data_IF_900032342999
#
_entry.id   IF_900032342999
#
_cell.length_a   1.000
_cell.length_b   1.000
_cell.length_c   1.000
_cell.angle_alpha   90.00
_cell.angle_beta   90.00
_cell.angle_gamma   90.00
#
_symmetry.space_group_name_H-M   'P 1'
#
loop_
_entity.id
_entity.type
_entity.pdbx_description
1 polymer ?
#
# COMPACT_ATOMS: atom_id res chain seq x y z
N UNK A 1 29.31 -32.24 -31.22
CA UNK A 1 30.05 -31.28 -30.92
C UNK A 1 28.82 -30.08 -30.96
N UNK A 2 28.89 -29.18 -29.98
CA UNK A 2 27.82 -28.67 -29.47
C UNK A 2 28.64 -27.35 -29.45
N UNK A 3 28.07 -26.17 -30.62
CA UNK A 3 29.26 -25.06 -30.10
C UNK A 3 28.85 -23.90 -29.19
N UNK A 4 29.18 -23.95 -28.04
CA UNK A 4 28.44 -22.85 -26.84
C UNK A 4 28.96 -21.06 -27.95
N UNK A 5 27.78 -20.51 -28.26
CA UNK A 5 27.88 -19.28 -28.83
C UNK A 5 27.56 -17.97 -27.10
N UNK A 6 28.70 -17.66 -26.86
CA UNK A 6 28.54 -16.95 -25.92
C UNK A 6 28.44 -15.55 -26.25
N UNK A 7 27.58 -14.83 -26.09
CA UNK A 7 27.22 -13.60 -26.80
C UNK A 7 27.40 -12.30 -25.48
N UNK A 8 28.71 -11.94 -25.97
CA UNK A 8 28.88 -10.34 -24.82
C UNK A 8 28.35 -9.94 -25.63
N UNK A 9 27.28 -9.32 -24.84
CA UNK A 9 26.87 -7.65 -24.75
C UNK A 9 27.95 -6.36 -24.85
N UNK A 10 28.45 -6.28 -25.73
CA UNK A 10 28.86 -4.52 -25.24
C UNK A 10 27.36 -3.78 -25.25
N UNK A 11 27.53 -3.43 -24.14
CA UNK A 11 26.75 -1.67 -24.02
C UNK A 11 27.55 -0.83 -24.69
N UNK A 12 26.93 -0.26 -25.47
CA UNK A 12 27.01 1.35 -25.93
C UNK A 12 26.59 2.17 -25.50
N UNK A 13 27.04 2.53 -24.07
CA UNK A 13 27.06 3.67 -23.55
C UNK A 13 26.90 5.05 -24.71
N UNK A 14 25.65 5.26 -25.54
CA UNK A 14 25.66 6.31 -25.88
C UNK A 14 25.41 6.99 -24.92
N UNK A 15 26.09 8.31 -24.47
CA UNK A 15 26.10 9.06 -23.42
C UNK A 15 25.69 10.83 -24.65
N UNK A 16 24.41 10.68 -24.45
CA UNK A 16 23.69 12.49 -25.05
C UNK A 16 23.55 12.97 -23.83
N UNK A 17 24.62 13.46 -23.35
CA UNK A 17 24.91 14.53 -22.49
C UNK A 17 24.51 15.77 -22.74
N UNK A 18 22.68 15.60 -22.12
CA UNK A 18 21.74 17.23 -21.92
C UNK A 18 20.98 16.89 -20.73
N UNK A 19 21.91 16.05 -19.36
CA UNK A 19 21.51 16.59 -18.15
C UNK A 19 22.19 17.75 -18.09
N UNK A 20 22.27 19.24 -18.02
CA UNK A 20 22.22 19.94 -16.95
C UNK A 20 21.78 19.54 -15.32
N UNK A 21 23.58 18.91 -14.96
CA UNK A 21 23.70 18.26 -13.41
C UNK A 21 22.97 19.96 -12.96
N UNK A 22 22.35 19.86 -12.30
CA UNK A 22 21.33 20.68 -11.37
C UNK A 22 22.60 20.26 -9.66
N UNK A 23 23.64 20.59 -9.85
CA UNK A 23 24.84 20.61 -8.92
C UNK A 23 23.90 21.00 -7.38
N UNK A 24 24.30 19.44 -6.90
CA UNK A 24 23.66 19.62 -5.14
C UNK A 24 24.73 20.74 -5.08
N UNK A 25 23.52 21.93 -4.73
CA UNK A 25 24.03 23.17 -4.22
C UNK A 25 24.69 23.15 -3.10
N UNK A 26 25.86 23.04 -2.70
CA UNK A 26 26.47 22.61 -1.62
C UNK A 26 26.16 24.06 -0.19
N UNK A 27 25.20 23.25 0.43
CA UNK A 27 24.69 24.62 1.32
C UNK A 27 25.84 25.24 1.79
N UNK A 28 26.40 26.48 1.45
CA UNK A 28 27.73 27.21 2.09
C UNK A 28 26.51 27.77 3.69
N UNK A 29 26.85 27.49 4.87
CA UNK A 29 26.51 28.22 6.09
C UNK A 29 28.07 29.09 6.81
N UNK A 30 27.05 30.75 6.63
CA UNK A 30 28.09 31.83 6.96
C UNK A 30 28.81 31.24 8.55
N UNK A 31 29.95 31.77 8.58
CA UNK A 31 30.66 31.39 9.57
C UNK A 31 30.20 31.67 11.31
N UNK A 32 30.12 31.11 12.20
CA UNK A 32 29.37 31.59 13.59
C UNK A 32 28.32 30.76 13.78
N UNK A 33 28.22 29.83 13.25
CA UNK A 33 27.43 28.58 13.59
C UNK A 33 27.69 27.37 14.03
N UNK A 34 27.49 26.61 15.31
CA UNK A 34 28.00 25.52 15.71
C UNK A 34 26.84 25.04 16.17
N UNK A 35 26.67 23.58 16.00
CA UNK A 35 25.39 22.45 16.14
C UNK A 35 25.71 22.37 17.50
N UNK A 36 24.24 21.86 18.51
CA UNK A 36 24.29 22.14 19.75
C UNK A 36 24.93 21.05 20.98
N UNK A 37 25.77 19.96 19.85
CA UNK A 37 26.43 19.08 20.42
C UNK A 37 28.28 19.17 20.37
N UNK A 38 28.98 19.95 19.92
CA UNK A 38 30.27 20.39 19.41
C UNK A 38 30.95 20.12 21.30
N UNK A 39 31.94 19.87 21.55
CA UNK A 39 32.49 19.11 23.17
C UNK A 39 32.88 21.15 23.42
N UNK A 40 32.64 21.86 24.49
CA UNK A 40 33.10 23.42 25.08
C UNK A 40 34.42 23.00 25.09
N UNK A 41 34.84 23.88 24.12
CA UNK A 41 36.35 23.83 24.72
C UNK A 41 36.42 25.10 25.66
N UNK A 42 36.91 25.08 26.75
CA UNK A 42 37.30 26.36 27.73
C UNK A 42 38.07 27.52 27.57
N UNK A 43 38.66 28.12 26.43
CA UNK A 43 39.34 28.79 25.77
C UNK A 43 38.42 29.88 24.24
N UNK A 44 37.33 29.72 23.97
CA UNK A 44 37.50 30.42 22.84
C UNK A 44 35.86 31.36 23.47
N UNK A 45 35.91 32.76 22.83
CA UNK A 45 34.63 33.73 23.45
C UNK A 45 33.18 32.92 23.11
N UNK A 46 32.56 33.62 24.00
CA UNK A 46 31.35 32.95 23.89
C UNK A 46 30.66 33.78 22.67
N UNK A 47 29.48 32.84 22.06
CA UNK A 47 29.00 32.99 20.76
C UNK A 47 28.27 34.67 21.12
N UNK A 48 28.68 35.22 20.42
CA UNK A 48 27.89 36.84 20.68
C UNK A 48 26.37 36.41 20.30
N UNK A 49 25.49 36.91 21.56
CA UNK A 49 23.67 36.51 21.43
C UNK A 49 22.90 37.40 20.91
N UNK A 50 23.41 38.11 19.74
CA UNK A 50 22.92 38.36 18.24
C UNK A 50 21.77 37.46 17.82
N UNK A 51 20.60 37.83 18.32
CA UNK A 51 19.65 36.80 17.01
C UNK A 51 19.79 36.19 15.96
N UNK A 52 19.81 35.26 16.36
CA UNK A 52 20.05 34.80 14.61
C UNK A 52 18.92 35.03 13.58
N UNK A 53 19.04 35.68 12.72
CA UNK A 53 17.64 35.77 11.96
C UNK A 53 16.71 34.51 11.61
N UNK A 54 15.59 35.10 12.05
CA UNK A 54 14.65 33.95 11.93
C UNK A 54 13.84 33.54 10.93
N UNK A 55 14.75 33.57 9.86
CA UNK A 55 14.25 32.51 8.62
C UNK A 55 15.66 31.77 7.95
N UNK A 56 15.93 30.64 8.28
CA UNK A 56 16.98 29.84 7.99
C UNK A 56 16.11 28.43 7.78
N UNK A 57 15.39 28.11 6.67
CA UNK A 57 14.77 27.27 6.01
C UNK A 57 15.52 26.50 5.21
N UNK A 58 16.28 25.27 5.94
CA UNK A 58 17.00 24.56 4.47
C UNK A 58 16.04 23.64 3.55
N UNK A 59 16.26 23.94 2.19
CA UNK A 59 15.89 23.77 1.02
C UNK A 59 16.55 22.32 0.25
N UNK A 60 16.54 21.27 0.75
CA UNK A 60 16.77 20.16 0.02
C UNK A 60 15.98 19.60 -1.13
N UNK A 61 16.85 19.59 -2.49
CA UNK A 61 16.12 19.03 -3.62
C UNK A 61 16.77 17.29 -4.00
N UNK A 62 16.00 16.71 -3.65
CA UNK A 62 16.21 15.15 -4.02
C UNK A 62 15.82 14.67 -5.33
N UNK A 63 16.80 14.34 -6.25
CA UNK A 63 16.48 14.24 -7.61
C UNK A 63 15.73 12.54 -7.53
N UNK A 64 14.56 11.89 -7.89
CA UNK A 64 14.72 10.34 -7.90
C UNK A 64 14.32 10.12 -9.55
N UNK A 65 14.78 8.92 -9.79
CA UNK A 65 14.61 8.55 -10.83
C UNK A 65 13.89 7.29 -11.29
N UNK A 66 13.09 7.43 -12.43
CA UNK A 66 12.43 6.02 -12.49
C UNK A 66 12.41 5.02 -13.20
N UNK A 67 12.68 3.80 -13.43
CA UNK A 67 12.87 3.63 -14.69
C UNK A 67 11.48 2.21 -15.03
N UNK A 68 11.36 2.58 -16.31
CA UNK A 68 9.87 1.50 -16.56
C UNK A 68 10.71 0.39 -17.51
N UNK A 69 10.45 -0.95 -17.35
CA UNK A 69 11.30 -1.75 -18.06
C UNK A 69 9.64 -2.75 -18.67
N UNK A 70 9.95 -3.19 -20.17
CA UNK A 70 9.03 -4.11 -20.05
C UNK A 70 8.75 -5.49 -20.06
N UNK A 71 7.88 -5.89 -19.54
CA UNK A 71 8.27 -7.73 -19.54
C UNK A 71 7.61 -8.14 -20.29
N UNK A 72 6.94 -7.21 -21.55
CA UNK A 72 6.13 -8.17 -22.99
C UNK A 72 5.81 -6.84 -23.86
N UNK A 73 5.62 -6.86 -24.98
CA UNK A 73 5.68 -6.26 -26.20
C UNK A 73 5.11 -4.86 -25.75
N UNK A 74 4.32 -4.61 -25.01
CA UNK A 74 3.07 -3.70 -25.00
C UNK A 74 3.63 -2.45 -24.44
N UNK A 75 3.78 -1.12 -24.35
CA UNK A 75 3.93 -0.42 -23.40
C UNK A 75 2.88 0.22 -22.90
N UNK A 76 3.05 0.63 -21.35
CA UNK A 76 1.96 0.88 -20.96
C UNK A 76 1.08 2.14 -21.22
N UNK A 77 -0.03 2.17 -20.99
CA UNK A 77 -0.85 4.00 -21.23
C UNK A 77 -0.05 5.10 -20.48
N UNK A 78 -0.29 6.03 -20.20
CA UNK A 78 -0.14 7.00 -19.63
C UNK A 78 0.10 6.59 -18.09
N UNK A 79 0.74 6.49 -17.51
CA UNK A 79 1.11 6.13 -15.97
C UNK A 79 1.34 7.35 -14.77
N UNK A 80 0.56 7.23 -13.52
CA UNK A 80 1.13 8.33 -12.91
C UNK A 80 1.77 7.85 -11.37
N UNK A 81 3.23 7.80 -11.50
CA UNK A 81 3.46 7.51 -9.61
C UNK A 81 4.05 8.92 -9.32
N UNK A 82 3.97 8.63 -7.70
CA UNK A 82 4.18 9.28 -6.70
C UNK A 82 5.09 9.11 -5.77
N UNK A 83 5.55 9.72 -5.00
CA UNK A 83 6.63 9.77 -4.32
C UNK A 83 6.97 9.86 -3.12
N UNK A 84 6.82 9.69 -1.83
CA UNK A 84 6.37 10.43 -0.90
C UNK A 84 8.15 10.32 0.41
N UNK A 85 8.15 11.06 0.89
CA UNK A 85 8.92 11.14 2.25
C UNK A 85 8.37 10.80 3.58
N UNK A 86 9.04 10.11 4.46
CA UNK A 86 8.44 9.83 5.55
C UNK A 86 9.66 9.78 6.96
N UNK A 87 9.20 10.18 7.86
CA UNK A 87 10.76 10.61 9.05
C UNK A 87 10.72 8.71 9.90
N UNK A 88 11.88 8.61 9.91
CA UNK A 88 12.43 7.51 10.59
C UNK A 88 12.07 6.84 12.06
N UNK A 89 12.01 8.57 12.34
CA UNK A 89 11.10 8.89 14.01
C UNK A 89 9.72 9.16 13.62
N UNK A 90 9.15 8.47 14.09
CA UNK A 90 7.27 8.93 14.74
C UNK A 90 7.16 10.36 15.51
N UNK A 91 8.14 10.60 16.57
CA UNK A 91 8.06 11.42 17.16
C UNK A 91 8.75 13.05 16.57
N UNK A 92 9.67 13.32 15.27
CA UNK A 92 9.35 14.04 14.74
C UNK A 92 8.37 14.53 14.19
N UNK A 93 7.24 14.39 14.26
CA UNK A 93 6.35 15.77 13.63
C UNK A 93 5.00 14.33 12.58
N UNK A 94 3.72 15.43 12.45
CA UNK A 94 2.82 14.58 11.64
C UNK A 94 3.17 15.52 10.57
N UNK A 95 3.23 15.05 8.54
CA UNK A 95 2.97 15.42 7.89
C UNK A 95 1.94 15.91 7.93
N UNK A 96 2.05 16.84 7.69
CA UNK A 96 0.24 17.92 7.24
C UNK A 96 1.08 18.53 6.17
N UNK A 97 0.73 18.74 5.05
CA UNK A 97 0.95 19.18 3.79
C UNK A 97 0.15 21.04 4.39
N UNK A 98 1.02 21.40 4.48
CA UNK A 98 0.48 23.08 5.01
C UNK A 98 0.24 23.79 6.67
N UNK A 99 0.62 22.96 7.26
CA UNK A 99 0.83 23.32 8.84
C UNK A 99 2.09 22.60 10.11
N UNK A 100 3.06 23.43 10.19
CA UNK A 100 3.44 23.56 11.77
C UNK A 100 4.51 22.33 11.63
N UNK A 101 4.38 21.25 10.99
CA UNK A 101 5.31 20.25 11.18
C UNK A 101 6.96 20.65 10.68
N UNK A 102 7.94 20.21 11.14
CA UNK A 102 9.23 20.59 11.84
C UNK A 102 9.78 20.43 10.02
N UNK A 103 8.60 19.68 9.24
CA UNK A 103 9.28 19.74 7.64
C UNK A 103 8.46 19.59 6.74
N UNK A 104 8.58 21.07 5.30
CA UNK A 104 7.57 20.75 4.58
C UNK A 104 8.22 20.12 3.51
N UNK A 105 7.52 18.39 3.12
CA UNK A 105 7.90 17.79 2.05
C UNK A 105 6.80 18.36 0.71
N UNK A 106 7.35 18.74 -0.22
CA UNK A 106 6.64 18.66 -1.61
C UNK A 106 7.01 17.23 -1.87
N UNK A 107 5.97 16.41 -2.36
CA UNK A 107 6.03 15.30 -3.07
C UNK A 107 6.09 15.81 -4.60
N UNK A 108 6.77 14.27 -4.79
CA UNK A 108 6.72 14.80 -6.24
C UNK A 108 6.26 13.22 -7.19
N UNK A 109 5.32 13.66 -8.62
CA UNK A 109 5.02 12.48 -9.19
C UNK A 109 5.84 12.78 -10.80
N UNK A 110 5.95 11.29 -11.19
CA UNK A 110 6.19 11.47 -12.69
C UNK A 110 5.54 10.28 -13.01
N UNK A 111 4.91 11.02 -14.46
CA UNK A 111 4.27 10.36 -15.66
C UNK A 111 4.46 9.72 -16.86
N UNK A 112 4.63 8.10 -17.07
CA UNK A 112 5.19 7.92 -17.45
C UNK A 112 4.38 7.22 -18.62
N UNK A 113 4.91 7.15 -20.36
CA UNK A 113 4.45 6.29 -21.14
C UNK A 113 4.65 5.68 -22.19
N UNK A 114 5.43 4.81 -21.34
CA UNK A 114 6.23 3.69 -22.11
C UNK A 114 7.21 3.22 -21.35
N UNK A 115 8.30 2.42 -21.72
CA UNK A 115 9.44 1.97 -21.22
C UNK A 115 10.48 3.34 -21.26
N UNK A 116 11.28 3.30 -20.70
CA UNK A 116 12.35 4.22 -20.38
C UNK A 116 12.95 4.81 -19.02
N UNK A 117 13.91 5.50 -18.92
CA UNK A 117 13.80 6.75 -17.62
C UNK A 117 13.11 8.01 -17.63
N UNK A 118 12.73 8.36 -16.37
CA UNK A 118 11.79 9.29 -16.03
C UNK A 118 12.37 10.00 -14.50
N UNK A 119 12.36 11.51 -14.41
CA UNK A 119 13.07 11.66 -13.22
C UNK A 119 12.06 12.87 -12.67
N UNK A 120 11.59 13.14 -11.31
CA UNK A 120 11.29 14.60 -10.69
C UNK A 120 12.16 14.61 -9.57
N UNK A 121 11.89 16.26 -9.01
CA UNK A 121 12.45 16.12 -7.71
C UNK A 121 11.68 16.15 -6.99
N UNK A 122 11.74 16.15 -5.53
CA UNK A 122 11.51 15.72 -4.26
C UNK A 122 11.89 17.32 -3.88
N UNK A 123 11.11 18.06 -3.02
CA UNK A 123 11.56 19.40 -2.34
C UNK A 123 11.24 19.01 -1.11
N UNK A 124 12.12 19.11 0.17
CA UNK A 124 12.05 18.99 1.17
C UNK A 124 12.90 20.77 1.94
N UNK A 125 11.55 20.83 2.63
CA UNK A 125 11.71 22.29 3.09
C UNK A 125 11.87 21.80 4.92
N UNK A 126 12.87 22.14 5.71
CA UNK A 126 13.11 21.56 6.58
C UNK A 126 14.33 23.35 7.99
N UNK A 127 13.47 23.21 8.74
CA UNK A 127 13.93 24.46 10.12
C UNK A 127 15.82 23.89 10.06
N UNK A 128 16.70 25.22 10.03
CA UNK A 128 17.91 24.91 10.22
C UNK A 128 18.70 24.09 11.48
N UNK A 129 17.40 24.17 12.67
CA UNK A 129 18.14 23.62 13.88
C UNK A 129 17.72 22.32 13.98
N UNK A 130 16.37 21.83 13.23
CA UNK A 130 15.99 20.66 12.97
C UNK A 130 17.03 19.82 12.15
N UNK A 131 17.28 20.18 11.11
CA UNK A 131 18.43 19.52 10.43
C UNK A 131 19.70 18.99 11.16
N UNK A 132 20.36 20.12 11.74
CA UNK A 132 21.54 19.84 12.68
C UNK A 132 21.43 19.13 13.85
N UNK A 133 20.16 18.87 13.81
CA UNK A 133 19.71 18.74 15.68
C UNK A 133 19.59 16.53 15.14
N UNK A 134 19.51 16.64 13.98
CA UNK A 134 19.07 15.19 13.08
C UNK A 134 20.41 14.49 13.79
N UNK A 135 20.78 13.32 14.60
CA UNK A 135 21.39 12.20 14.53
C UNK A 135 21.69 11.50 13.75
N UNK A 136 23.34 10.73 13.36
CA UNK A 136 23.51 9.75 12.44
C UNK A 136 22.54 8.80 12.06
N UNK A 137 21.33 8.95 12.76
CA UNK A 137 20.07 7.20 12.95
C UNK A 137 19.43 7.88 12.32
N UNK A 138 19.36 8.86 12.50
CA UNK A 138 18.12 10.03 12.12
C UNK A 138 18.01 10.20 10.38
N UNK A 139 16.72 10.27 9.80
CA UNK A 139 16.77 10.57 8.35
C UNK A 139 15.06 10.10 7.95
N UNK A 140 15.00 10.51 6.47
CA UNK A 140 13.71 10.18 6.09
C UNK A 140 13.69 9.08 5.24
N UNK A 141 12.62 8.61 5.35
CA UNK A 141 12.51 7.32 4.15
C UNK A 141 11.70 8.03 2.65
N UNK A 142 12.23 7.50 1.74
CA UNK A 142 11.69 7.86 0.49
C UNK A 142 11.09 6.71 -0.24
N UNK A 143 9.62 7.10 -0.47
CA UNK A 143 8.94 4.97 -1.29
C UNK A 143 8.02 5.70 -2.06
N UNK A 144 8.22 4.61 -2.78
CA UNK A 144 7.14 4.99 -4.29
C UNK A 144 5.71 4.23 -3.78
N UNK A 145 4.85 5.14 -3.92
CA UNK A 145 2.77 4.74 -3.84
C UNK A 145 2.59 3.65 -4.60
N UNK A 146 2.46 2.08 -4.06
CA UNK A 146 1.92 0.97 -5.14
C UNK A 146 0.20 1.42 -4.59
N UNK A 147 -0.43 1.62 -5.86
CA UNK A 147 -1.63 2.59 -6.15
C UNK A 147 -2.48 0.60 -6.77
N UNK A 148 -1.25 -0.15 -6.60
CA UNK A 148 -2.46 -1.31 -8.03
C UNK A 148 -2.67 -1.50 -8.80
N UNK A 149 -2.02 -0.19 -9.82
CA UNK A 149 -2.43 -0.44 -11.22
C UNK A 149 -2.58 -1.69 -12.16
N UNK A 150 -3.43 -2.07 -12.72
CA UNK A 150 -3.11 -3.33 -13.45
C UNK A 150 -1.97 -3.41 -14.38
N UNK A 151 -1.18 -3.97 -14.25
CA UNK A 151 -0.02 -4.74 -15.56
C UNK A 151 1.41 -4.28 -14.58
N UNK A 152 1.27 -3.19 -13.51
CA UNK A 152 2.32 -2.90 -13.10
C UNK A 152 2.79 -3.93 -11.50
N UNK A 153 3.90 -4.56 -12.01
CA UNK A 153 4.98 -4.65 -10.76
C UNK A 153 5.78 -3.53 -10.29
N UNK A 154 5.11 -3.21 -9.06
CA UNK A 154 5.89 -1.51 -8.28
C UNK A 154 7.45 -2.36 -7.69
N UNK A 155 8.48 -1.26 -8.09
CA UNK A 155 9.63 -1.38 -7.16
C UNK A 155 8.88 -0.95 -5.32
N UNK A 156 9.29 -2.13 -4.76
CA UNK A 156 9.55 -2.16 -3.14
C UNK A 156 10.34 -1.27 -2.45
N UNK A 157 10.92 -0.76 -2.97
CA UNK A 157 12.65 -0.40 -2.70
C UNK A 157 12.36 0.97 -1.58
N UNK A 158 12.37 0.84 -0.35
CA UNK A 158 12.51 1.73 0.46
C UNK A 158 13.89 2.05 0.60
N UNK A 159 14.25 4.09 0.47
CA UNK A 159 15.07 4.52 0.37
C UNK A 159 15.35 5.45 1.91
N UNK A 160 16.74 5.31 2.28
CA UNK A 160 16.79 6.06 3.63
C UNK A 160 17.87 7.09 3.19
N UNK A 161 17.17 8.16 3.37
CA UNK A 161 18.12 9.68 3.27
C UNK A 161 18.55 9.63 4.65
N UNK A 162 20.31 10.14 4.92
CA UNK A 162 20.95 10.19 6.10
C UNK A 162 21.56 11.51 5.87
N UNK A 163 21.24 12.76 6.65
CA UNK A 163 21.51 13.93 6.32
C UNK A 163 22.95 13.73 7.00
N UNK A 164 24.53 14.09 6.21
CA UNK A 164 25.60 14.66 6.93
C UNK A 164 26.24 15.78 6.58
N UNK A 165 26.85 16.49 7.21
CA UNK A 165 27.40 17.77 7.25
C UNK A 165 29.28 17.61 7.16
N UNK A 166 30.04 18.23 6.15
CA UNK A 166 31.40 18.45 6.14
C UNK A 166 31.85 20.08 6.85
N UNK A 167 32.85 19.89 7.71
CA UNK A 167 33.39 21.18 7.87
C UNK A 167 34.64 21.42 7.14
N UNK A 168 34.89 22.69 6.47
CA UNK A 168 35.83 22.82 5.88
C UNK A 168 36.55 23.89 6.66
N UNK A 169 37.63 24.27 6.56
CA UNK A 169 38.27 25.09 7.23
C UNK A 169 38.89 25.96 5.91
N UNK A 170 38.46 27.10 6.14
CA UNK A 170 38.99 27.88 4.51
C UNK A 170 39.82 29.22 5.60
N UNK A 171 40.31 29.98 4.79
CA UNK A 171 41.05 31.19 4.82
C UNK A 171 40.26 32.13 5.82
N UNK A 172 38.86 31.91 5.58
CA UNK A 172 37.60 32.89 5.37
C UNK A 172 36.98 32.73 7.15
N UNK A 173 37.01 31.12 7.22
CA UNK A 173 36.35 30.84 8.52
C UNK A 173 36.08 28.94 8.43
N UNK A 174 35.44 28.51 9.43
CA UNK A 174 35.42 27.71 9.31
C UNK A 174 33.52 27.46 8.58
N UNK A 175 33.69 26.52 7.43
CA UNK A 175 32.82 26.53 6.41
C UNK A 175 31.76 25.42 6.30
N UNK A 176 30.14 25.07 6.78
CA UNK A 176 29.72 23.61 6.77
C UNK A 176 29.46 23.68 4.78
N UNK A 177 29.22 22.48 4.89
CA UNK A 177 28.78 21.45 3.70
C UNK A 177 27.88 20.53 3.87
N UNK A 178 26.57 20.56 3.30
CA UNK A 178 25.87 19.33 4.21
C UNK A 178 24.74 18.56 3.22
N UNK A 179 24.55 17.36 2.80
CA UNK A 179 24.09 16.72 1.92
C UNK A 179 23.24 15.47 2.78
N UNK A 180 22.93 14.80 1.83
CA UNK A 180 22.69 13.90 1.77
C UNK A 180 23.11 12.17 1.50
N UNK A 181 23.23 11.07 2.30
CA UNK A 181 23.69 9.77 1.51
C UNK A 181 22.46 9.01 1.85
N UNK A 182 21.88 8.40 0.52
CA UNK A 182 21.03 7.57 0.16
C UNK A 182 21.45 6.13 0.59
N UNK A 183 20.32 5.50 1.09
CA UNK A 183 20.72 4.11 1.12
C UNK A 183 19.48 3.21 1.05
N UNK A 184 19.51 1.64 -0.05
CA UNK A 184 18.41 0.92 0.22
C UNK A 184 18.87 0.01 0.66
N UNK A 185 19.95 -0.64 1.58
CA UNK A 185 19.94 -1.28 2.51
C UNK A 185 20.30 -0.65 3.77
N UNK A 186 19.40 -1.06 4.93
CA UNK A 186 19.30 -0.97 6.13
C UNK A 186 18.39 -1.76 7.04
N UNK A 187 18.94 -2.04 8.33
CA UNK A 187 18.13 -2.44 9.41
C UNK A 187 17.18 -0.98 10.32
N UNK A 188 15.81 -1.42 9.84
CA UNK A 188 15.51 -0.41 10.99
C UNK A 188 15.26 -0.78 12.35
N UNK A 189 15.38 -0.14 13.18
CA UNK A 189 15.48 -0.69 14.95
C UNK A 189 14.06 0.35 15.09
N UNK A 190 14.08 0.63 16.60
CA UNK A 190 13.00 1.44 17.23
C UNK A 190 13.65 2.68 17.50
N UNK A 191 13.05 3.81 16.51
CA UNK A 191 13.84 5.09 16.42
C UNK A 191 15.15 5.31 16.37
N UNK A 192 15.41 4.06 15.55
CA UNK A 192 17.15 4.42 14.98
C UNK A 192 17.29 3.36 13.30
N UNK A 193 18.08 3.75 12.79
CA UNK A 193 18.47 3.34 11.40
C UNK A 193 19.72 2.35 11.31
N UNK A 194 19.98 1.46 11.19
CA UNK A 194 21.64 1.10 10.56
C UNK A 194 21.77 0.83 9.53
N UNK A 195 22.75 1.39 9.17
CA UNK A 195 23.16 1.63 7.64
C UNK A 195 24.67 1.20 7.24
N UNK A 196 24.89 0.52 6.06
CA UNK A 196 25.89 0.21 5.61
C UNK A 196 26.56 1.15 5.09
N UNK A 197 27.90 2.07 5.75
CA UNK A 197 28.31 3.18 4.93
C UNK A 197 28.87 2.84 3.51
N UNK A 198 29.28 1.75 3.62
CA UNK A 198 30.24 1.35 1.44
C UNK A 198 28.82 1.19 1.19
N UNK A 199 27.71 0.72 1.47
CA UNK A 199 26.06 1.07 0.31
C UNK A 199 25.69 2.88 0.61
N UNK A 200 26.52 3.48 0.62
CA UNK A 200 25.91 5.18 0.13
C UNK A 200 25.79 5.45 -1.34
N UNK A 201 24.56 5.82 -2.20
CA UNK A 201 24.02 6.07 -3.37
C UNK A 201 23.88 7.18 -3.45
N UNK A 202 24.26 8.07 -4.47
CA UNK A 202 23.81 9.57 -4.70
C UNK A 202 22.70 9.48 -5.29
N UNK A 203 22.13 8.83 -5.49
CA UNK A 203 20.88 9.08 -6.55
C UNK A 203 19.50 7.69 -6.21
N UNK A 204 18.42 8.35 -5.93
CA UNK A 204 17.18 7.35 -5.93
C UNK A 204 16.84 6.97 -6.51
N UNK A 205 16.93 5.91 -7.23
CA UNK A 205 16.14 4.66 -8.45
C UNK A 205 15.04 4.17 -8.15
N UNK A 206 14.04 4.08 -8.66
CA UNK A 206 12.67 2.85 -8.45
C UNK A 206 12.74 2.31 -10.01
N UNK A 207 12.54 1.11 -10.11
CA UNK A 207 12.50 0.30 -11.07
C UNK A 207 11.15 -0.34 -11.03
N UNK A 208 10.08 0.10 -12.16
CA UNK A 208 8.97 -0.87 -12.56
C UNK A 208 9.04 -1.98 -13.12
N UNK A 209 8.29 -2.34 -13.38
CA UNK A 209 7.92 -3.29 -14.88
C UNK A 209 6.55 -3.37 -15.23
N UNK A 210 6.66 -3.30 -16.34
CA UNK A 210 4.85 -3.35 -16.57
C UNK A 210 4.99 -4.00 -17.70
N UNK A 211 4.11 -5.59 -17.41
CA UNK A 211 3.55 -6.42 -18.36
C UNK A 211 2.20 -6.46 -18.53
N UNK A 212 1.55 -6.04 -20.27
CA UNK A 212 0.03 -6.35 -20.06
C UNK A 212 -0.26 -7.33 -19.62
N UNK A 213 -1.43 -6.93 -18.59
CA UNK A 213 -2.13 -7.99 -17.87
C UNK A 213 -3.03 -8.30 -18.50
N UNK A 214 -3.46 -9.11 -19.39
CA UNK A 214 -4.25 -9.99 -20.44
C UNK A 214 -5.45 -10.27 -18.93
N UNK A 215 -5.88 -10.18 -18.01
CA UNK A 215 -6.49 -10.60 -17.40
C UNK A 215 -8.23 -10.49 -17.80
N UNK A 216 -8.70 -11.64 -17.55
CA UNK A 216 -9.85 -11.99 -17.53
C UNK A 216 -10.93 -10.94 -17.07
N UNK A 217 -12.23 -10.32 -16.78
CA UNK A 217 -12.87 -9.15 -16.24
C UNK A 217 -13.74 -10.46 -15.61
N UNK A 218 -13.19 -10.23 -14.56
CA UNK A 218 -14.22 -11.04 -13.65
C UNK A 218 -15.24 -10.12 -13.09
N UNK A 219 -16.33 -10.81 -12.94
CA UNK A 219 -18.06 -10.08 -12.83
C UNK A 219 -18.31 -10.70 -11.37
N UNK A 220 -18.97 -10.37 -10.72
CA UNK A 220 -19.56 -10.34 -9.22
C UNK A 220 -21.31 -10.97 -9.80
N UNK A 221 -21.63 -11.83 -9.21
CA UNK A 221 -23.07 -12.62 -9.43
C UNK A 221 -24.31 -11.49 -8.22
N UNK A 222 -24.58 -10.52 -8.85
CA UNK A 222 -25.45 -10.01 -8.41
C UNK A 222 -27.16 -9.95 -8.24
N UNK A 223 -27.44 -11.10 -9.05
CA UNK A 223 -28.57 -11.13 -9.17
C UNK A 223 -28.98 -12.35 -8.32
N UNK A 224 -28.42 -13.85 -8.46
CA UNK A 224 -28.38 -15.10 -7.89
C UNK A 224 -28.01 -15.25 -6.13
N UNK A 225 -28.72 -14.93 -5.57
CA UNK A 225 -28.88 -14.70 -3.88
C UNK A 225 -28.14 -16.03 -3.09
N UNK A 226 -27.83 -17.31 -3.94
CA UNK A 226 -26.86 -18.42 -3.56
C UNK A 226 -26.41 -18.10 -1.55
N UNK A 227 -25.78 -18.78 -0.96
CA UNK A 227 -25.12 -19.04 0.31
C UNK A 227 -23.81 -18.88 0.00
N UNK A 228 -22.76 -17.93 0.57
CA UNK A 228 -21.62 -17.70 0.19
C UNK A 228 -20.43 -17.69 1.71
N UNK A 229 -21.74 -17.81 2.66
CA UNK A 229 -21.00 -18.04 4.26
C UNK A 229 -21.69 -19.01 4.90
N UNK A 230 -21.25 -20.28 4.97
CA UNK A 230 -21.51 -21.36 5.64
C UNK A 230 -21.33 -21.59 7.10
N UNK A 231 -21.99 -22.06 8.20
CA UNK A 231 -21.46 -21.75 9.22
C UNK A 231 -20.91 -23.11 9.06
N UNK A 232 -20.57 -23.20 10.81
CA UNK A 232 -19.77 -24.48 11.38
C UNK A 232 -20.35 -25.75 11.79
N UNK A 233 -19.41 -26.58 11.77
CA UNK A 233 -20.57 -27.92 12.40
C UNK A 233 -20.76 -27.44 13.67
N UNK A 234 -21.54 -27.54 14.31
CA UNK A 234 -21.53 -27.57 15.44
C UNK A 234 -23.00 -26.16 15.68
N UNK A 235 -23.10 -25.40 14.72
CA UNK A 235 -24.25 -25.10 14.28
C UNK A 235 -23.62 -23.43 14.59
N UNK A 236 -22.34 -23.13 14.99
CA UNK A 236 -22.03 -21.57 14.79
C UNK A 236 -21.84 -21.08 13.54
N UNK A 237 -21.60 -19.53 13.46
CA UNK A 237 -21.30 -18.64 12.34
C UNK A 237 -20.04 -17.93 12.98
N UNK A 238 -19.65 -18.24 13.91
CA UNK A 238 -18.23 -17.59 14.56
C UNK A 238 -18.22 -16.26 14.14
N UNK A 239 -18.69 -15.04 14.32
CA UNK A 239 -18.73 -14.08 14.02
C UNK A 239 -17.45 -13.18 14.53
N UNK A 240 -16.70 -13.29 15.25
CA UNK A 240 -15.55 -12.59 15.97
C UNK A 240 -14.24 -13.58 14.71
N UNK A 241 -14.50 -14.31 14.30
CA UNK A 241 -13.03 -15.52 13.77
C UNK A 241 -12.47 -14.57 12.30
N UNK A 242 -10.91 -14.16 12.68
CA UNK A 242 -10.36 -14.27 11.64
C UNK A 242 -10.84 -15.20 10.32
N UNK A 243 -11.21 -14.42 9.11
CA UNK A 243 -10.95 -15.16 7.68
C UNK A 243 -9.42 -15.29 7.54
N UNK A 244 -8.80 -16.46 7.03
CA UNK A 244 -8.12 -16.83 5.93
C UNK A 244 -7.69 -16.05 4.60
N UNK A 245 -6.55 -15.85 3.71
CA UNK A 245 -6.26 -15.09 2.45
C UNK A 245 -7.33 -16.59 1.72
N UNK A 246 -6.95 -17.81 2.08
CA UNK A 246 -7.73 -19.29 1.16
C UNK A 246 -9.21 -18.91 1.40
N UNK A 247 -9.67 -18.71 2.38
CA UNK A 247 -11.15 -18.59 2.81
C UNK A 247 -11.76 -17.67 1.70
N UNK A 248 -11.20 -16.01 2.26
CA UNK A 248 -11.99 -14.86 1.30
C UNK A 248 -11.48 -15.20 -0.47
N UNK A 249 -10.48 -15.93 -0.69
CA UNK A 249 -10.61 -15.96 -2.36
C UNK A 249 -11.39 -17.12 -2.47
N UNK A 250 -11.47 -18.14 -2.15
CA UNK A 250 -13.05 -18.70 -2.25
C UNK A 250 -13.99 -18.76 -2.50
N UNK A 251 -14.41 -17.92 -1.50
CA UNK A 251 -15.71 -17.45 -1.18
C UNK A 251 -15.95 -16.59 -2.59
N UNK A 252 -15.02 -15.64 -2.95
CA UNK A 252 -15.73 -14.57 -4.19
C UNK A 252 -14.92 -15.67 -5.66
N UNK A 253 -14.12 -16.12 -5.49
CA UNK A 253 -14.20 -17.43 -6.44
C UNK A 253 -15.40 -18.19 -7.09
N UNK A 254 -16.48 -18.28 -5.78
CA UNK A 254 -17.77 -18.77 -5.95
C UNK A 254 -18.69 -17.86 -6.35
N UNK A 255 -18.49 -16.38 -6.12
CA UNK A 255 -19.67 -15.54 -6.23
C UNK A 255 -19.12 -15.02 -7.52
N UNK A 256 -18.37 -15.25 -8.39
CA UNK A 256 -17.98 -15.01 -9.71
C UNK A 256 -19.45 -15.39 -10.54
N UNK A 257 -19.44 -15.07 -12.01
CA UNK A 257 -20.55 -15.01 -13.07
C UNK A 257 -19.74 -16.11 -13.99
N UNK A 258 -18.68 -15.83 -13.82
CA UNK A 258 -18.03 -16.49 -14.35
C UNK A 258 -17.29 -18.09 -13.84
N UNK A 259 -18.07 -19.35 -13.75
CA UNK A 259 -17.95 -20.14 -13.58
C UNK A 259 -16.55 -20.85 -13.54
N UNK A 260 -15.82 -21.52 -12.44
CA UNK A 260 -15.28 -22.54 -12.71
C UNK A 260 -15.27 -24.06 -13.93
N UNK A 261 -14.41 -23.98 -14.46
CA UNK A 261 -14.67 -25.49 -15.35
C UNK A 261 -15.11 -26.73 -15.00
N UNK A 262 -15.38 -27.12 -14.70
CA UNK A 262 -15.44 -28.74 -14.23
C UNK A 262 -14.11 -28.98 -14.31
N UNK A 263 -13.60 -29.79 -14.00
CA UNK A 263 -12.34 -30.40 -14.04
C UNK A 263 -11.30 -30.06 -14.60
N UNK A 264 -11.05 -28.61 -14.88
CA UNK A 264 -10.14 -27.96 -15.20
C UNK A 264 -9.00 -27.80 -14.17
N UNK A 265 -7.87 -27.73 -14.11
CA UNK A 265 -6.66 -27.49 -13.38
C UNK A 265 -6.35 -25.62 -13.59
N UNK A 266 -6.43 -24.99 -12.24
CA UNK A 266 -5.71 -23.91 -11.89
C UNK A 266 -4.98 -23.69 -11.26
N UNK A 267 -3.92 -23.70 -11.62
CA UNK A 267 -2.17 -24.03 -10.82
C UNK A 267 -2.41 -22.49 -10.69
N UNK A 268 -1.67 -22.28 -9.31
CA UNK A 268 -1.29 -20.80 -9.15
C UNK A 268 -0.09 -20.44 -9.07
N UNK A 269 0.26 -19.40 -9.44
CA UNK A 269 2.22 -18.83 -9.72
C UNK A 269 2.91 -19.01 -8.35
N UNK A 270 2.00 -18.67 -7.05
CA UNK A 270 2.65 -18.44 -5.62
C UNK A 270 3.44 -19.73 -5.41
N UNK A 271 4.81 -20.20 -4.57
CA UNK A 271 5.84 -20.50 -4.45
C UNK A 271 5.38 -21.35 -2.86
N UNK A 272 4.15 -20.83 -2.25
CA UNK A 272 3.81 -21.62 -1.00
C UNK A 272 1.91 -22.26 -1.15
N UNK A 273 1.62 -22.30 -2.51
CA UNK A 273 0.61 -22.88 -2.81
C UNK A 273 0.83 -24.19 -3.77
N UNK A 274 0.68 -25.13 -2.83
CA UNK A 274 0.82 -26.32 -3.69
C UNK A 274 -0.11 -26.76 -4.05
N UNK A 275 -0.19 -27.63 -5.23
CA UNK A 275 -1.88 -28.33 -5.71
C UNK A 275 -2.44 -29.06 -4.47
N UNK A 276 -1.79 -29.72 -3.64
CA UNK A 276 -2.23 -30.36 -2.10
C UNK A 276 -2.87 -29.57 -1.39
N UNK A 277 -2.75 -28.20 -1.55
CA UNK A 277 -3.57 -27.40 -0.69
C UNK A 277 -5.25 -27.15 -1.05
N UNK A 278 -5.65 -26.76 0.03
CA UNK A 278 -7.97 -27.70 -0.89
C UNK A 278 -7.89 -26.19 -1.34
N UNK A 279 -7.55 -24.95 -1.60
CA UNK A 279 -7.55 -24.10 -2.15
C UNK A 279 -6.95 -23.30 -3.31
N UNK A 280 -6.01 -24.43 -3.90
CA UNK A 280 -5.27 -24.12 -4.82
C UNK A 280 -5.88 -23.64 -6.06
N UNK A 281 -6.80 -24.36 -6.71
CA UNK A 281 -7.43 -23.94 -7.68
C UNK A 281 -8.02 -22.73 -7.93
N UNK A 282 -8.62 -22.40 -6.73
CA UNK A 282 -9.80 -21.05 -6.48
C UNK A 282 -8.73 -20.07 -6.23
N UNK A 283 -7.28 -20.38 -5.72
CA UNK A 283 -6.53 -19.14 -6.08
C UNK A 283 -5.76 -19.12 -7.21
N UNK A 284 -5.62 -19.97 -8.49
CA UNK A 284 -5.21 -19.80 -9.22
C UNK A 284 -5.97 -19.54 -10.37
N UNK A 285 -7.35 -19.53 -10.15
CA UNK A 285 -8.27 -19.40 -11.05
C UNK A 285 -9.04 -17.94 -10.45
N UNK A 286 -8.47 -17.28 -9.01
CA UNK A 286 -8.79 -15.80 -8.85
C UNK A 286 -7.99 -15.12 -9.28
N UNK A 287 -6.53 -15.84 -9.20
CA UNK A 287 -5.10 -14.98 -10.07
C UNK A 287 -5.34 -14.76 -11.24
N UNK A 288 -5.60 -15.19 -12.35
CA UNK A 288 -6.07 -15.14 -13.68
C UNK A 288 -7.05 -14.32 -14.18
N UNK A 289 -7.89 -13.69 -12.65
CA UNK A 289 -8.72 -12.57 -13.21
C UNK A 289 -7.53 -11.03 -12.38
N UNK A 290 -6.69 -11.52 -11.50
CA UNK A 290 -5.72 -9.95 -10.91
C UNK A 290 -6.42 -9.85 -9.43
N UNK A 291 -7.47 -10.56 -9.53
CA UNK A 291 -8.28 -10.32 -7.90
C UNK A 291 -7.62 -10.95 -7.19
N UNK A 292 -6.94 -11.92 -7.02
CA UNK A 292 -5.73 -11.81 -5.52
C UNK A 292 -4.41 -11.68 -6.44
N UNK A 293 -3.44 -11.48 -5.38
CA UNK A 293 -2.12 -11.31 -5.39
C UNK A 293 -1.58 -12.01 -4.44
N UNK A 294 -0.13 -12.11 -5.19
CA UNK A 294 0.99 -12.23 -3.98
C UNK A 294 1.68 -11.65 -3.37
N UNK A 295 2.37 -12.08 -2.37
CA UNK A 295 3.78 -10.92 -1.69
C UNK A 295 4.51 -11.20 -2.41
N UNK A 296 5.51 -9.72 -2.52
CA UNK A 296 6.63 -9.85 -3.25
C UNK A 296 7.59 -10.72 -3.32
N UNK A 297 7.41 -11.31 -2.09
CA UNK A 297 8.77 -12.87 -1.65
C UNK A 297 7.99 -13.92 -2.70
N UNK A 298 6.85 -14.04 -3.31
CA UNK A 298 6.09 -14.85 -4.31
C UNK A 298 5.65 -15.84 -3.66
N UNK A 299 4.86 -15.10 -2.47
CA UNK A 299 3.75 -16.55 -1.47
C UNK A 299 2.56 -15.50 -1.65
N UNK A 300 1.73 -16.81 -1.60
CA UNK A 300 0.30 -15.89 -1.49
C UNK A 300 -0.25 -15.99 0.02
N UNK A 301 0.62 -16.82 1.30
CA UNK A 301 0.19 -16.68 2.39
C UNK A 301 -1.36 -17.62 2.43
N UNK A 302 -1.50 -18.49 2.25
CA UNK A 302 -3.36 -18.93 2.35
C UNK A 302 -3.53 -19.33 3.40
N UNK A 303 -3.44 -19.63 4.18
CA UNK A 303 -3.61 -19.67 5.82
C UNK A 303 -3.69 -18.30 6.60
N UNK A 304 -2.95 -17.18 6.29
CA UNK A 304 -2.63 -16.14 7.14
C UNK A 304 -4.09 -15.64 6.97
N UNK A 305 -4.31 -14.97 8.25
CA UNK A 305 -5.55 -14.15 8.09
C UNK A 305 -5.52 -12.98 7.29
N UNK A 306 -6.62 -12.44 6.59
CA UNK A 306 -6.47 -11.40 5.56
C UNK A 306 -6.67 -10.06 6.40
N UNK A 307 -6.14 -8.86 6.63
CA UNK A 307 -6.28 -8.20 6.92
C UNK A 307 -7.33 -7.06 6.26
N UNK A 308 -7.81 -6.25 6.92
CA UNK A 308 -9.11 -5.35 6.54
C UNK A 308 -8.48 -4.48 5.13
N UNK A 309 -7.48 -3.83 5.03
CA UNK A 309 -7.08 -3.35 3.99
C UNK A 309 -6.68 -4.52 2.63
N UNK A 310 -6.69 -5.24 3.37
CA UNK A 310 -6.43 -6.85 1.71
C UNK A 310 -7.57 -6.87 1.23
N UNK A 311 -8.29 -6.82 2.18
CA UNK A 311 -9.84 -7.24 1.69
C UNK A 311 -10.45 -6.14 0.84
N UNK A 312 -10.45 -5.21 1.70
CA UNK A 312 -10.95 -3.85 0.92
C UNK A 312 -10.45 -3.58 -1.10
N UNK A 313 -8.99 -3.66 -0.63
CA UNK A 313 -8.20 -4.02 -2.12
C UNK A 313 -9.08 -5.02 -2.82
N UNK A 314 -8.91 -6.10 -2.10
CA UNK A 314 -9.77 -7.19 -3.25
C UNK A 314 -11.08 -7.30 -3.57
N UNK A 315 -12.06 -6.37 -2.91
CA UNK A 315 -13.33 -5.58 -3.50
C UNK A 315 -13.40 -4.89 -4.52
N UNK A 316 -12.42 -3.92 -4.13
CA UNK A 316 -12.23 -3.17 -5.40
C UNK A 316 -11.56 -3.63 -6.76
N UNK A 317 -10.97 -4.86 -6.64
CA UNK A 317 -10.33 -5.04 -8.21
C UNK A 317 -11.92 -5.78 -8.84
N UNK A 318 -12.81 -6.03 -8.13
CA UNK A 318 -14.60 -6.33 -9.26
C UNK A 318 -14.90 -4.70 -9.95
N UNK A 319 -14.26 -3.79 -9.77
CA UNK A 319 -15.13 -2.61 -10.16
C UNK A 319 -13.97 -1.66 -10.92
N UNK A 320 -14.20 -0.94 -12.04
CA UNK A 320 -13.05 0.27 -12.25
C UNK A 320 -12.93 1.19 -11.12
N UNK A 321 -11.95 1.54 -10.31
CA UNK A 321 -11.86 2.26 -9.26
C UNK A 321 -11.51 4.04 -10.35
N UNK A 322 -12.68 4.54 -9.22
CA UNK A 322 -12.15 6.13 -9.45
C UNK A 322 -11.72 6.51 -7.70
N UNK A 323 -11.58 8.34 -7.71
CA UNK A 323 -11.03 8.75 -7.08
C UNK A 323 -12.53 8.41 -5.27
N UNK A 324 -11.98 7.99 -4.60
CA UNK A 324 -12.93 8.48 -3.36
C UNK A 324 -12.50 9.35 -1.91
N UNK A 325 -13.55 9.66 -1.71
CA UNK A 325 -13.40 11.03 -1.33
C UNK A 325 -13.66 10.94 0.52
N UNK A 326 -13.20 9.66 0.93
CA UNK A 326 -13.06 9.13 2.39
C UNK A 326 -12.14 9.12 3.14
N UNK A 327 -11.71 9.61 4.02
CA UNK A 327 -10.25 9.58 5.10
C UNK A 327 -10.78 9.38 6.08
N UNK A 328 -9.16 8.54 6.67
CA UNK A 328 -9.46 7.81 8.16
C UNK A 328 -8.01 8.36 8.33
N UNK A 329 -8.13 8.68 9.71
CA UNK A 329 -6.89 9.38 10.34
C UNK A 329 -5.81 8.05 10.61
N UNK A 330 -5.98 7.03 10.49
CA UNK A 330 -4.95 5.82 10.49
C UNK A 330 -4.54 5.63 9.39
N UNK A 331 -5.36 5.95 7.93
CA UNK A 331 -5.00 5.95 6.64
C UNK A 331 -4.36 6.79 5.82
N UNK A 332 -2.96 7.29 5.56
CA UNK A 332 -2.09 8.08 5.03
C UNK A 332 -2.23 8.05 3.97
N UNK A 333 -1.93 9.20 2.72
CA UNK A 333 -1.98 8.71 1.08
C UNK A 333 -1.05 8.18 0.92
N UNK A 334 0.05 7.58 1.15
CA UNK A 334 1.17 6.86 1.70
C UNK A 334 0.76 5.41 1.64
N UNK A 335 0.13 5.27 1.99
CA UNK A 335 -0.68 4.49 2.56
C UNK A 335 -1.08 3.16 1.60
N UNK A 336 -0.46 1.70 0.73
CA UNK A 336 -0.42 1.01 -0.24
C UNK A 336 -2.19 0.63 -0.54
N UNK A 337 -3.14 1.27 0.13
CA UNK A 337 -4.43 1.06 -0.26
C UNK A 337 -5.44 1.88 0.60
N UNK A 338 -4.52 2.56 0.20
CA UNK A 338 -5.47 4.05 0.50
C UNK A 338 -6.58 4.65 -0.56
N UNK A 339 -6.32 4.25 -1.77
CA UNK A 339 -6.95 4.30 -2.73
C UNK A 339 -8.48 3.86 -2.74
N UNK A 340 -8.03 2.23 -2.63
CA UNK A 340 -9.17 1.24 -2.44
C UNK A 340 -9.66 1.57 -1.22
N UNK A 341 -9.35 1.50 0.02
CA UNK A 341 -9.99 2.03 1.28
C UNK A 341 -11.01 3.41 1.03
N UNK A 342 -10.34 4.43 0.40
CA UNK A 342 -11.17 5.86 0.14
C UNK A 342 -12.11 5.27 -0.99
N UNK A 343 -11.97 4.64 -1.78
CA UNK A 343 -12.99 4.21 -2.66
C UNK A 343 -14.33 3.30 -2.55
N UNK A 344 -13.77 2.45 -1.82
CA UNK A 344 -14.70 1.05 -0.99
C UNK A 344 -16.11 1.99 0.44
N UNK A 345 -15.14 2.88 0.94
CA UNK A 345 -15.97 3.75 2.05
C UNK A 345 -16.62 4.43 1.18
N UNK A 346 -16.50 5.57 0.20
CA UNK A 346 -17.35 6.01 -0.21
C UNK A 346 -18.73 5.51 -1.70
N UNK A 347 -17.83 4.09 -1.75
CA UNK A 347 -19.57 2.79 -2.01
C UNK A 347 -20.00 2.76 -0.81
N UNK A 348 -19.70 3.02 0.48
CA UNK A 348 -20.33 2.35 1.26
C UNK A 348 -20.33 0.80 1.44
N UNK A 349 -19.23 0.39 1.27
CA UNK A 349 -19.03 -1.13 1.52
C UNK A 349 -18.21 -1.06 2.90
N UNK A 350 -17.07 -0.27 3.21
CA UNK A 350 -16.81 0.00 4.59
C UNK A 350 -17.21 0.92 5.12
N UNK A 351 -17.03 0.44 6.62
CA UNK A 351 -17.02 2.04 7.23
C UNK A 351 -16.09 2.16 8.59
N UNK A 352 -15.28 3.04 8.68
CA UNK A 352 -14.43 3.27 9.63
C UNK A 352 -14.99 2.62 11.49
N UNK A 353 -14.41 3.24 12.06
CA UNK A 353 -14.88 2.92 13.61
C UNK A 353 -14.93 4.33 14.19
N UNK A 354 -15.95 4.58 15.21
CA UNK A 354 -16.05 5.59 15.74
C UNK A 354 -14.88 6.20 16.13
N UNK A 355 -14.09 6.29 16.21
CA UNK A 355 -12.81 7.32 16.49
C UNK A 355 -11.98 7.37 15.44
N UNK A 356 -12.82 7.29 14.22
CA UNK A 356 -12.19 7.57 13.02
C UNK A 356 -10.86 6.87 12.62
N UNK A 357 -10.97 5.82 12.97
CA UNK A 357 -9.76 4.78 12.01
C UNK A 357 -10.08 3.93 11.00
N UNK A 358 -9.60 3.25 10.11
CA UNK A 358 -10.07 2.05 9.25
C UNK A 358 -9.32 1.05 10.12
N UNK A 359 -8.62 0.76 11.07
CA UNK A 359 -7.45 -0.07 11.30
C UNK A 359 -6.97 -0.99 9.77
N UNK A 360 -6.18 -0.56 8.77
CA UNK A 360 -6.00 -1.54 8.09
C UNK A 360 -5.25 -2.62 8.29
N UNK A 361 -4.31 -2.65 8.82
CA UNK A 361 -3.32 -3.71 9.44
C UNK A 361 -4.02 -4.87 9.90
N UNK A 362 -5.32 -4.33 11.02
CA UNK A 362 -6.21 -5.48 11.51
C UNK A 362 -7.06 -6.33 10.75
N UNK A 363 -6.65 -7.90 11.11
CA UNK A 363 -7.34 -9.00 10.65
C UNK A 363 -9.05 -8.37 10.21
N UNK A 364 -9.96 -8.73 9.16
CA UNK A 364 -10.69 -8.92 9.45
C UNK A 364 -11.67 -9.72 9.91
N UNK A 365 -12.70 -9.52 10.36
CA UNK A 365 -13.37 -10.54 11.26
C UNK A 365 -14.39 -11.36 9.91
N UNK A 366 -14.91 -12.41 9.93
CA UNK A 366 -16.04 -12.97 9.38
C UNK A 366 -17.24 -12.70 9.38
N UNK A 367 -17.70 -11.66 10.50
CA UNK A 367 -19.01 -10.65 10.24
C UNK A 367 -18.75 -9.75 9.88
N UNK A 368 -17.78 -8.79 9.62
CA UNK A 368 -17.40 -7.36 8.89
C UNK A 368 -17.12 -7.78 7.15
N UNK A 369 -16.51 -9.41 6.89
CA UNK A 369 -16.28 -9.69 5.84
C UNK A 369 -18.35 -10.47 5.42
N UNK A 370 -18.88 -10.82 6.03
CA UNK A 370 -19.96 -10.91 5.45
C UNK A 370 -21.08 -9.78 5.16
N UNK A 371 -21.11 -8.62 6.17
CA UNK A 371 -21.44 -7.36 6.06
C UNK A 371 -20.80 -6.37 5.07
N UNK A 372 -19.42 -6.62 4.41
CA UNK A 372 -19.10 -5.67 3.21
C UNK A 372 -19.47 -6.63 1.86
N UNK A 373 -19.11 -7.98 2.01
CA UNK A 373 -20.12 -9.02 0.74
C UNK A 373 -21.23 -8.70 0.74
N UNK A 374 -22.65 -8.51 1.28
CA UNK A 374 -23.50 -8.06 1.44
C UNK A 374 -23.75 -6.90 0.40
N UNK A 375 -23.02 -5.75 0.97
CA UNK A 375 -23.29 -4.17 0.54
C UNK A 375 -22.24 -4.14 -1.10
N UNK A 376 -20.91 -5.12 -0.94
CA UNK A 376 -20.32 -4.96 -2.22
C UNK A 376 -21.61 -5.86 -3.36
N UNK A 377 -22.17 -6.77 -3.18
CA UNK A 377 -23.41 -7.92 -3.68
C UNK A 377 -24.53 -7.07 -4.07
N UNK A 378 -25.10 -6.07 -3.07
CA UNK A 378 -26.06 -4.95 -3.04
C UNK A 378 -27.11 -5.99 -2.56
N UNK A 379 -26.93 -6.88 -1.59
CA UNK A 379 -28.18 -8.27 -1.02
C UNK A 379 -28.28 -7.24 0.68
N UNK A 380 -29.77 -7.74 0.56
CA UNK A 380 -30.21 -7.08 1.74
C UNK A 380 -31.12 -7.96 2.04
N UNK A 381 -31.13 -8.22 3.80
CA UNK A 381 -31.81 -9.28 4.49
C UNK A 381 -33.20 -8.97 4.90
N UNK A 382 -34.17 -9.96 4.28
CA UNK A 382 -35.61 -9.63 4.28
C UNK A 382 -35.56 -10.22 5.70
N UNK A 383 -36.18 -9.00 6.71
CA UNK A 383 -36.00 -9.17 8.26
C UNK A 383 -37.28 -9.98 8.81
N UNK A 384 -38.30 -9.62 8.07
CA UNK A 384 -39.57 -10.24 8.45
C UNK A 384 -40.05 -11.48 8.02
N UNK A 385 -39.51 -11.93 6.85
CA UNK A 385 -39.45 -13.46 6.15
C UNK A 385 -38.78 -14.27 7.44
N UNK A 386 -37.21 -13.59 7.50
CA UNK A 386 -36.15 -14.47 8.18
C UNK A 386 -37.12 -14.84 9.62
N UNK A 387 -37.68 -13.73 10.29
CA UNK A 387 -38.54 -13.71 11.57
C UNK A 387 -39.59 -15.02 11.66
N UNK A 388 -40.61 -15.20 10.27
CA UNK A 388 -41.58 -15.65 10.17
C UNK A 388 -40.85 -16.82 9.67
N UNK A 389 -39.76 -17.44 9.58
CA UNK A 389 -39.70 -18.69 9.18
C UNK A 389 -38.39 -18.93 9.79
N UNK A 390 -38.18 -18.28 10.80
CA UNK A 390 -36.51 -18.81 11.30
C UNK A 390 -36.35 -20.50 12.10
N UNK A 391 -37.66 -21.39 12.15
CA UNK A 391 -37.19 -22.77 12.18
C UNK A 391 -37.26 -23.73 10.78
N UNK A 392 -37.43 -22.70 9.47
CA UNK A 392 -37.40 -23.82 8.21
C UNK A 392 -35.85 -23.15 7.67
N UNK A 393 -36.00 -22.09 7.92
CA UNK A 393 -34.15 -21.55 7.39
C UNK A 393 -33.70 -22.87 7.39
N UNK A 394 -32.54 -23.07 6.10
CA UNK A 394 -31.44 -23.80 6.06
C UNK A 394 -30.06 -24.13 7.00
N UNK A 395 -30.21 -22.27 7.65
CA UNK A 395 -29.03 -21.68 8.66
C UNK A 395 -29.57 -21.26 9.47
N UNK A 396 -29.65 -21.08 10.78
CA UNK A 396 -29.52 -20.18 11.87
C UNK A 396 -28.50 -20.88 12.78
N UNK A 397 -28.31 -19.47 13.13
CA UNK A 397 -26.99 -19.44 14.48
C UNK A 397 -26.94 -19.33 15.37
N UNK A 398 -26.31 -20.51 16.62
CA UNK A 398 -26.51 -20.35 17.78
C UNK A 398 -25.68 -19.68 18.58
N UNK A 399 -24.76 -18.86 17.75
CA UNK A 399 -24.07 -18.04 18.45
C UNK A 399 -24.35 -16.61 18.08
N UNK A 400 -24.99 -16.18 17.10
CA UNK A 400 -25.90 -15.28 17.01
C UNK A 400 -27.10 -14.74 16.98
N UNK A 401 -27.55 -13.32 17.75
CA UNK A 401 -29.18 -13.39 17.98
C UNK A 401 -28.88 -11.88 16.65
N UNK A 402 -30.94 -11.58 16.95
CA UNK A 402 -30.50 -9.56 16.47
C UNK A 402 -29.72 -8.94 17.21
N UNK A 403 -29.83 -8.72 18.29
CA UNK A 403 -29.03 -7.85 19.10
C UNK A 403 -27.13 -7.95 18.72
N UNK A 404 -26.87 -9.02 17.99
CA UNK A 404 -25.52 -8.76 17.58
C UNK A 404 -25.47 -8.18 15.79
N UNK A 405 -25.12 -7.34 15.46
CA UNK A 405 -25.02 -5.63 15.04
C UNK A 405 -24.76 -6.61 13.32
N UNK A 406 -24.09 -7.82 13.19
CA UNK A 406 -23.69 -8.55 11.78
C UNK A 406 -24.97 -9.85 11.34
N UNK A 407 -25.77 -9.34 12.45
CA UNK A 407 -27.04 -10.97 12.36
C UNK A 407 -27.36 -10.84 11.03
N UNK A 408 -28.21 -10.02 10.60
CA UNK A 408 -28.94 -9.52 9.41
C UNK A 408 -27.94 -10.21 8.19
N UNK A 409 -26.75 -9.61 8.12
CA UNK A 409 -25.68 -10.00 7.10
C UNK A 409 -25.45 -11.58 7.41
N UNK A 410 -25.36 -12.29 8.08
CA UNK A 410 -24.99 -13.64 8.44
C UNK A 410 -26.00 -14.18 8.00
N UNK A 411 -27.20 -13.62 8.08
CA UNK A 411 -28.46 -14.53 7.77
C UNK A 411 -28.48 -14.50 6.21
N UNK A 412 -28.02 -13.14 5.27
CA UNK A 412 -28.03 -13.31 4.01
C UNK A 412 -27.13 -14.06 3.53
N UNK A 413 -26.06 -13.85 3.92
CA UNK A 413 -24.60 -14.65 3.94
C UNK A 413 -24.83 -15.86 3.60
N UNK A 414 -25.50 -16.72 4.53
CA UNK A 414 -25.79 -18.31 4.99
C UNK A 414 -26.80 -18.64 3.71
N UNK A 415 -28.28 -18.35 3.95
CA UNK A 415 -29.39 -18.65 3.30
C UNK A 415 -29.61 -18.60 1.64
N UNK A 416 -29.43 -19.53 0.97
CA UNK A 416 -29.45 -19.12 -0.34
C UNK A 416 -31.52 -18.72 -0.12
N UNK A 417 -31.85 -18.14 -1.52
CA UNK A 417 -32.86 -17.77 -1.18
C UNK A 417 -33.41 -16.73 -3.02
N UNK A 418 -35.01 -17.30 -3.49
CA UNK A 418 -35.17 -16.36 -4.28
C UNK A 418 -35.88 -15.22 -3.78
N UNK A 419 -36.08 -14.07 -4.51
CA UNK A 419 -36.71 -12.33 -3.90
C UNK A 419 -37.10 -11.90 -5.47
N UNK A 420 -37.78 -11.05 -4.67
CA UNK A 420 -38.08 -9.74 -5.16
C UNK A 420 -37.36 -8.31 -5.31
N UNK A 421 -37.27 -6.94 -5.83
CA UNK A 421 -36.33 -6.28 -5.28
C UNK A 421 -37.22 -4.92 -5.70
N UNK A 422 -37.38 -4.27 -4.11
CA UNK A 422 -38.03 -2.73 -4.66
C UNK A 422 -37.13 -1.71 -4.13
N UNK A 423 -36.62 -0.83 -5.21
CA UNK A 423 -35.83 -0.22 -4.32
C UNK A 423 -34.38 -0.98 -3.90
N UNK A 424 -34.24 -0.65 -2.73
CA UNK A 424 -33.27 -1.25 -1.95
C UNK A 424 -33.68 -2.14 -1.05
N UNK A 425 -35.08 -2.44 -1.17
CA UNK A 425 -35.42 -3.55 -0.29
C UNK A 425 -35.99 -4.98 -1.11
N UNK A 426 -35.45 -6.24 -0.16
CA UNK A 426 -35.83 -7.53 -0.90
C UNK A 426 -36.97 -8.14 0.07
N UNK A 427 -37.88 -8.83 -0.92
CA UNK A 427 -38.44 -9.39 -0.31
C UNK A 427 -38.34 -10.91 -0.48
N UNK A 428 -37.83 -11.91 0.49
CA UNK A 428 -37.64 -13.43 0.26
C UNK A 428 -39.10 -14.23 -0.33
N UNK A 429 -38.55 -14.73 -0.91
CA UNK A 429 -40.02 -15.71 -1.51
C UNK A 429 -40.02 -17.37 -0.86
N UNK A 430 -38.70 -18.00 -1.22
CA UNK A 430 -38.41 -19.57 -0.60
C UNK A 430 -36.74 -19.19 -0.01
N UNK A 431 -36.57 -20.07 0.54
CA UNK A 431 -35.35 -20.62 1.12
C UNK A 431 -34.54 -21.69 0.72
N UNK A 432 -32.70 -22.08 0.27
CA UNK A 432 -32.39 -22.90 -0.33
C UNK A 432 -31.02 -23.01 0.57
N UNK A 433 -30.57 -24.35 0.58
CA UNK A 433 -28.94 -24.56 1.21
C UNK A 433 -28.08 -23.80 0.44
#
# INVERSE_FOLDING_TARGET
MKKRILAIFLCLILTVSLATAVAAESIVIPPGFLPPNVPYNPGQPEPDDTPVPNDTTITLQIPITKVVELGGNTAPKQTTFSFYAIPSDPSYGRYESGGSGLWDVQNCTVTVNGAGTFSCVMTIQIDRRDFFALTDNQGIFVVETNDEQSGWTYDETRWFLQPHYELSEDSYGDQWTGGWDCYNKFEAMEGSVDVDPDNAQRELGFVNTYTENTYKTATLNKTDHFAFLKGYPGGGFAPGRNMSRAEVTTMFARLLTEQMEANKSYPASFSDVTSAHWAANYIGYMEQFGIVRGYSDGTFRPNAPITRAEFAAICCRFEKLTDGTAAFTDVPASHWAAKSIAYAATRGWVTGYADGTFKPGNNITRAEVAAVTCRLLERNADKEYIRAHLKELPRVFADMNEQHWAYWYAMEAANGHDYTKSGNAETWLRTYP
#
